data_IF_066314597844
#
_entry.id   IF_066314597844
#
_cell.length_a   1.000
_cell.length_b   1.000
_cell.length_c   1.000
_cell.angle_alpha   90.00
_cell.angle_beta   90.00
_cell.angle_gamma   90.00
#
_symmetry.space_group_name_H-M   'P 1'
#
loop_
_entity.id
_entity.type
_entity.pdbx_description
1 polymer ?
#
# COMPACT_ATOMS: atom_id res chain seq x y z
N UNK A 1 4.99 -4.10 -5.04
CA UNK A 1 5.47 -5.84 -5.27
C UNK A 1 4.62 -5.65 -3.71
N UNK A 2 3.30 -6.65 -3.64
CA UNK A 2 2.94 -6.69 -2.73
C UNK A 2 3.58 -8.18 -1.92
N UNK A 3 3.65 -9.02 -2.91
CA UNK A 3 5.00 -10.44 -2.38
C UNK A 3 5.39 -10.14 -1.40
N UNK A 4 6.34 -9.17 -1.24
CA UNK A 4 7.78 -8.63 -0.55
C UNK A 4 7.39 -8.81 0.88
N UNK A 5 5.90 -8.27 1.50
CA UNK A 5 5.84 -8.43 2.46
C UNK A 5 4.95 -9.37 3.06
N UNK A 6 5.03 -10.68 2.47
CA UNK A 6 4.05 -11.86 2.89
C UNK A 6 5.32 -12.48 3.57
N UNK A 7 4.80 -12.73 4.85
CA UNK A 7 5.61 -13.31 6.15
C UNK A 7 5.41 -12.10 7.46
N UNK A 8 5.14 -10.99 7.08
CA UNK A 8 5.49 -10.11 8.06
C UNK A 8 4.35 -9.91 9.13
N UNK A 9 4.52 -10.71 10.16
CA UNK A 9 3.33 -10.44 11.36
C UNK A 9 2.79 -9.34 11.38
N UNK A 10 3.13 -8.28 11.22
CA UNK A 10 2.84 -6.50 11.49
C UNK A 10 3.28 -5.76 10.37
N UNK A 11 2.77 -5.26 9.73
CA UNK A 11 2.75 -4.22 9.01
C UNK A 11 2.88 -2.54 9.09
N UNK A 12 3.95 -1.98 9.87
CA UNK A 12 3.66 -0.27 9.81
C UNK A 12 3.43 0.22 8.59
N UNK A 13 2.50 0.92 8.63
CA UNK A 13 2.21 2.02 7.52
C UNK A 13 2.47 4.02 8.00
N UNK A 14 3.06 4.48 7.28
CA UNK A 14 3.56 5.70 7.84
C UNK A 14 2.88 6.85 7.06
N UNK A 15 1.68 6.78 7.98
CA UNK A 15 0.42 7.78 7.59
C UNK A 15 0.59 9.41 7.66
N UNK A 16 1.74 9.78 8.43
CA UNK A 16 2.03 11.40 8.65
C UNK A 16 3.83 11.20 8.95
N UNK A 17 3.93 12.54 8.76
CA UNK A 17 5.49 12.59 9.53
C UNK A 17 5.11 13.91 10.83
N UNK A 18 6.05 13.42 11.88
CA UNK A 18 5.95 14.00 12.78
C UNK A 18 7.47 14.80 12.98
N UNK A 19 7.48 15.86 12.86
CA UNK A 19 8.60 17.01 12.98
C UNK A 19 9.10 17.57 14.40
N UNK A 20 10.32 18.19 14.84
CA UNK A 20 9.93 18.95 16.07
C UNK A 20 8.70 19.58 16.54
N UNK A 21 9.61 19.79 17.59
CA UNK A 21 8.33 20.88 18.47
C UNK A 21 6.80 20.91 17.78
N UNK A 22 6.18 19.29 17.87
CA UNK A 22 4.92 18.88 17.36
C UNK A 22 4.51 19.20 16.30
N UNK A 23 5.26 19.56 15.64
CA UNK A 23 4.91 19.91 14.34
C UNK A 23 4.03 18.52 13.48
N UNK A 24 3.09 18.20 12.57
CA UNK A 24 2.74 17.13 11.84
C UNK A 24 2.74 17.67 10.31
N UNK A 25 2.90 16.63 9.45
CA UNK A 25 2.78 17.05 8.15
C UNK A 25 1.93 15.57 7.31
N UNK A 26 1.02 15.57 6.98
CA UNK A 26 0.22 15.06 5.98
C UNK A 26 1.24 14.68 4.54
N UNK A 27 1.76 15.42 3.85
CA UNK A 27 2.57 15.68 2.73
C UNK A 27 4.14 15.62 3.44
N UNK A 28 4.88 14.67 2.21
CA UNK A 28 6.32 15.06 2.59
C UNK A 28 6.99 16.42 2.82
N UNK A 29 7.91 16.37 3.85
CA UNK A 29 8.55 17.54 4.28
C UNK A 29 9.08 18.20 3.60
N UNK A 30 9.11 19.49 2.99
CA UNK A 30 9.76 20.32 1.91
C UNK A 30 11.33 20.35 1.69
N UNK A 31 11.60 20.73 3.35
CA UNK A 31 12.93 20.84 3.67
C UNK A 31 13.69 19.35 4.04
N UNK A 32 14.94 19.53 3.89
CA UNK A 32 15.74 18.65 4.38
C UNK A 32 16.14 18.10 5.83
N UNK A 33 16.28 19.45 6.20
CA UNK A 33 16.08 19.85 7.49
C UNK A 33 15.20 18.82 8.14
N UNK A 34 13.92 19.65 8.19
CA UNK A 34 13.09 19.11 8.77
C UNK A 34 12.78 17.60 7.92
N UNK A 35 12.84 17.15 6.46
CA UNK A 35 12.72 15.57 7.18
C UNK A 35 14.12 14.41 7.65
N UNK A 36 15.04 15.23 7.66
CA UNK A 36 15.87 14.32 9.04
C UNK A 36 15.62 14.43 10.46
N UNK A 37 14.66 15.29 10.71
CA UNK A 37 14.14 15.18 12.08
C UNK A 37 12.87 14.55 12.44
N UNK A 38 11.90 14.33 11.30
CA UNK A 38 10.98 13.68 10.99
C UNK A 38 10.94 12.83 11.72
N UNK A 39 10.11 11.93 12.48
CA UNK A 39 9.47 10.07 12.19
C UNK A 39 8.28 9.76 11.57
N UNK A 40 8.31 8.52 11.26
CA UNK A 40 7.02 8.46 10.98
C UNK A 40 6.00 8.31 11.74
N UNK A 41 4.54 8.84 12.03
CA UNK A 41 3.29 8.36 12.48
C UNK A 41 2.72 7.43 11.72
N UNK A 42 2.86 6.06 12.94
CA UNK A 42 2.43 4.98 11.84
C UNK A 42 1.05 3.96 12.24
N UNK A 43 0.41 3.69 11.22
CA UNK A 43 -0.56 2.78 11.78
C UNK A 43 -0.07 1.43 11.35
N UNK A 44 -0.60 0.44 11.99
CA UNK A 44 -0.06 -0.79 12.33
C UNK A 44 -1.07 -1.85 11.57
N UNK A 45 -1.45 -2.30 10.86
CA UNK A 45 -2.14 -3.65 10.43
C UNK A 45 -1.82 -4.59 10.07
N UNK A 46 -2.23 -5.79 10.60
CA UNK A 46 -2.00 -7.15 10.46
C UNK A 46 -1.50 -7.44 9.28
N UNK A 47 -0.49 -8.28 9.25
CA UNK A 47 0.39 -8.62 7.78
C UNK A 47 -0.35 -10.09 7.43
N UNK A 48 0.41 -11.19 6.60
CA UNK A 48 -0.71 -11.79 5.87
C UNK A 48 0.86 -13.06 5.82
N UNK A 49 0.67 -14.46 5.67
CA UNK A 49 1.58 -15.24 5.78
C UNK A 49 1.62 -16.07 4.25
N UNK A 50 0.18 -16.30 3.97
CA UNK A 50 0.01 -17.21 2.39
C UNK A 50 0.67 -16.61 0.95
N UNK A 51 1.18 -17.62 0.70
CA UNK A 51 1.25 -17.24 -0.78
C UNK A 51 0.35 -16.68 -1.71
N UNK A 52 0.92 -15.14 -2.35
CA UNK A 52 -0.23 -14.67 -2.87
C UNK A 52 0.39 -14.94 -4.78
N UNK A 53 1.71 -15.78 -5.02
CA UNK A 53 2.13 -15.62 -6.51
C UNK A 53 1.04 -16.05 -7.62
N UNK A 54 0.26 -17.12 -7.14
CA UNK A 54 -1.21 -17.38 -7.82
C UNK A 54 -2.21 -16.77 -8.07
N UNK A 55 -2.28 -15.75 -6.99
CA UNK A 55 -3.68 -14.64 -7.14
C UNK A 55 -3.51 -13.94 -8.45
N UNK A 56 -5.21 -14.05 -9.28
CA UNK A 56 -5.72 -13.56 -10.30
C UNK A 56 -6.59 -12.88 -10.29
N UNK A 57 -7.00 -12.17 -8.92
CA UNK A 57 -7.95 -11.97 -9.07
C UNK A 57 -7.66 -10.78 -7.57
N UNK A 58 -8.68 -9.41 -7.26
CA UNK A 58 -8.52 -8.80 -6.08
C UNK A 58 -8.87 -9.69 -4.68
N UNK A 59 -9.89 -10.24 -5.04
CA UNK A 59 -10.77 -11.41 -3.36
C UNK A 59 -9.71 -12.66 -3.73
N UNK A 60 -8.74 -13.17 -4.45
CA UNK A 60 -7.71 -13.92 -4.23
C UNK A 60 -6.82 -13.82 -3.13
N UNK A 61 -6.78 -12.66 -3.33
CA UNK A 61 -6.00 -12.14 -1.58
C UNK A 61 -6.14 -12.14 -0.29
N UNK A 62 -5.32 -12.77 0.62
CA UNK A 62 -5.76 -12.83 1.55
C UNK A 62 -6.66 -11.25 2.36
N UNK A 63 -7.68 -11.43 3.37
CA UNK A 63 -8.49 -10.11 3.83
C UNK A 63 -6.83 -8.88 4.53
N UNK A 64 -5.99 -9.49 4.89
CA UNK A 64 -5.03 -8.72 5.79
C UNK A 64 -3.94 -8.18 4.60
N UNK A 65 -4.14 -8.25 3.31
CA UNK A 65 -3.30 -7.94 2.20
C UNK A 65 -4.34 -7.06 1.21
N UNK A 66 -5.78 -7.22 1.43
CA UNK A 66 -7.08 -6.58 0.81
C UNK A 66 -6.95 -5.00 1.63
N UNK A 67 -7.13 -5.41 3.00
CA UNK A 67 -7.15 -4.27 3.90
C UNK A 67 -5.86 -3.37 4.18
N UNK A 68 -4.65 -4.00 3.97
CA UNK A 68 -3.26 -3.28 3.79
C UNK A 68 -3.71 -1.78 2.31
N UNK A 69 -4.09 -2.79 0.86
CA UNK A 69 -4.53 -2.01 -0.19
C UNK A 69 -5.55 -1.24 -0.19
N UNK A 70 -6.26 -1.21 0.25
CA UNK A 70 -7.38 0.06 1.12
C UNK A 70 -6.92 1.23 1.92
N UNK A 71 -6.29 0.61 3.12
CA UNK A 71 -5.37 1.61 3.96
C UNK A 71 -4.92 2.53 2.97
N UNK A 72 -4.12 1.89 1.81
CA UNK A 72 -3.24 3.17 1.44
C UNK A 72 -4.04 3.88 0.31
N UNK A 73 -4.82 3.12 -0.34
CA UNK A 73 -5.48 4.09 -1.23
C UNK A 73 -6.74 4.93 -0.84
N UNK A 74 -7.14 4.89 0.45
CA UNK A 74 -7.51 5.81 1.54
C UNK A 74 -6.83 6.87 2.01
N UNK A 75 -5.55 6.90 2.10
CA UNK A 75 -4.73 7.50 2.66
C UNK A 75 -4.05 8.35 1.74
N UNK A 76 -4.09 8.21 0.25
CA UNK A 76 -3.91 8.35 -0.79
C UNK A 76 -4.52 9.17 -1.94
N UNK A 77 -6.18 9.06 -1.15
CA UNK A 77 -6.98 9.43 -1.97
C UNK A 77 -7.30 9.17 -3.52
N UNK A 78 -6.95 7.93 -4.18
CA UNK A 78 -6.85 7.59 -5.57
C UNK A 78 -6.51 5.72 -5.20
N UNK A 79 -7.88 4.99 -6.13
CA UNK A 79 -7.83 3.38 -6.16
C UNK A 79 -6.42 2.73 -6.89
N UNK A 80 -6.47 1.24 -5.92
CA UNK A 80 -5.36 1.00 -6.66
C UNK A 80 -5.65 0.32 -7.37
N UNK A 81 -5.64 0.32 -9.05
CA UNK A 81 -5.78 -0.22 -9.99
C UNK A 81 -5.11 -1.87 -10.42
N UNK A 82 -4.02 -1.68 -10.14
CA UNK A 82 -2.86 -2.81 -10.42
C UNK A 82 -1.78 -3.16 -9.21
N UNK A 83 -1.77 -4.65 -8.97
CA UNK A 83 -1.18 -5.16 -8.07
C UNK A 83 -0.34 -6.05 -8.70
N UNK A 84 1.28 -6.10 -7.90
CA UNK A 84 1.82 -6.93 -8.54
C UNK A 84 2.16 -8.07 -7.26
N UNK A 85 1.80 -9.33 -7.21
CA UNK A 85 1.81 -10.40 -7.02
C UNK A 85 3.07 -11.44 -6.66
N UNK A 86 3.96 -11.17 -7.39
CA UNK A 86 5.12 -12.13 -7.57
C UNK A 86 6.54 -11.34 -8.66
N UNK A 87 7.48 -12.21 -9.09
CA UNK A 87 7.98 -11.28 -9.62
C UNK A 87 8.43 -11.31 -11.32
N UNK A 88 7.24 -12.18 -11.81
CA UNK A 88 6.68 -12.78 -13.38
C UNK A 88 6.03 -11.61 -13.85
N UNK A 89 6.24 -11.09 -14.93
CA UNK A 89 5.30 -10.21 -15.85
C UNK A 89 3.64 -10.97 -15.57
N UNK A 90 3.44 -11.76 -15.35
CA UNK A 90 1.86 -12.20 -15.56
C UNK A 90 1.37 -12.44 -14.01
N UNK A 91 2.29 -12.51 -13.14
CA UNK A 91 1.84 -12.21 -11.69
C UNK A 91 1.25 -10.81 -11.20
N UNK A 92 0.70 -10.45 -11.94
CA UNK A 92 0.07 -9.20 -11.53
C UNK A 92 -2.02 -9.15 -12.19
N UNK A 93 -2.15 -8.53 -10.95
CA UNK A 93 -3.82 -8.24 -10.78
C UNK A 93 -4.32 -7.23 -10.78
N UNK A 94 -4.99 -6.79 -11.98
CA UNK A 94 -5.95 -5.87 -12.64
C UNK A 94 -7.34 -6.22 -11.47
N UNK A 95 -7.48 -4.50 -10.67
CA UNK A 95 -8.59 -4.29 -9.88
C UNK A 95 -9.78 -4.32 -10.66
N UNK A 96 -11.04 -4.13 -9.94
CA UNK A 96 -12.10 -3.62 -10.47
C UNK A 96 -12.19 -2.15 -10.77
N UNK A 97 -11.39 -1.48 -10.15
CA UNK A 97 -11.28 -0.23 -10.17
C UNK A 97 -10.92 0.59 -11.45
N UNK A 98 -9.61 -0.37 -11.80
CA UNK A 98 -9.07 -0.25 -13.20
C UNK A 98 -10.31 -0.37 -13.93
N UNK A 99 -11.38 -0.84 -14.40
CA UNK A 99 -12.56 -0.69 -15.38
C UNK A 99 -12.79 0.18 -14.77
N UNK A 100 -13.65 0.79 -13.95
CA UNK A 100 -14.36 2.04 -13.99
C UNK A 100 -13.30 3.59 -14.00
N UNK A 101 -12.17 3.49 -14.01
CA UNK A 101 -10.54 4.78 -14.21
C UNK A 101 -10.71 4.65 -15.42
N UNK A 102 -10.41 3.34 -15.84
CA UNK A 102 -10.04 3.46 -17.33
C UNK A 102 -11.26 3.40 -18.42
N UNK A 103 -10.89 4.01 -19.45
CA UNK A 103 -11.11 4.15 -20.81
C UNK A 103 -10.38 3.19 -21.35
N UNK A 104 -10.16 2.03 -21.47
CA UNK A 104 -9.08 1.24 -21.69
C UNK A 104 -9.55 -0.02 -22.08
N UNK A 105 -9.89 -0.91 -23.05
CA UNK A 105 -10.02 -1.50 -24.16
C UNK A 105 -10.97 -3.05 -23.58
N UNK A 106 -11.65 -3.68 -23.58
CA UNK A 106 -11.97 -4.96 -23.65
C UNK A 106 -11.06 -5.94 -24.09
#
# INVERSE_FOLDING_TARGET
>A
KLDVLTGIEELSVAVRYLGPEGASFDDFPYHQSIVHKSVGDYEVVPGWSEDIGDARRFEDLPPEARDYLELISDHVGVPVVLVGVGPDREQMIWTDEARTHAGAPA
#
